data_IF_834853910413
#
_entry.id   IF_834853910413
#
_cell.length_a   1.000
_cell.length_b   1.000
_cell.length_c   1.000
_cell.angle_alpha   90.00
_cell.angle_beta   90.00
_cell.angle_gamma   90.00
#
_symmetry.space_group_name_H-M   'P 1'
#
loop_
_entity.id
_entity.type
_entity.pdbx_description
1 polymer ?
#
# COMPACT_ATOMS: atom_id res chain seq x y z
N UNK A 1 -0.48 0.68 18.23
CA UNK A 1 -1.43 1.24 18.11
C UNK A 1 -1.67 0.06 18.30
N UNK A 2 -3.46 -0.49 18.13
CA UNK A 2 -4.14 -2.16 17.87
C UNK A 2 -3.52 -1.68 16.36
N UNK A 3 -2.62 -2.96 16.22
CA UNK A 3 -2.81 -3.44 14.49
C UNK A 3 -3.92 -3.62 13.65
N UNK A 4 -5.23 -4.24 13.82
CA UNK A 4 -5.94 -4.73 14.12
C UNK A 4 -6.93 -3.98 13.63
N UNK A 5 -6.95 -3.18 14.45
CA UNK A 5 -8.03 -2.01 14.35
C UNK A 5 -7.57 -0.61 13.03
N UNK A 6 -6.33 -0.75 13.03
CA UNK A 6 -5.47 -0.18 11.74
C UNK A 6 -6.09 -0.99 10.33
N UNK A 7 -5.40 -1.59 10.77
CA UNK A 7 -5.72 -2.55 9.17
C UNK A 7 -7.41 -2.30 8.76
N UNK A 8 -8.33 -2.89 9.76
CA UNK A 8 -10.03 -2.72 9.49
C UNK A 8 -10.12 -1.59 9.20
N UNK A 9 -9.36 -0.17 10.05
CA UNK A 9 -9.79 1.10 9.23
C UNK A 9 -9.29 1.79 7.88
N UNK A 10 -8.20 1.20 7.60
CA UNK A 10 -7.21 1.17 6.11
C UNK A 10 -8.37 0.54 5.41
N UNK A 11 -8.27 -0.57 5.36
CA UNK A 11 -9.03 -1.09 4.45
C UNK A 11 -10.87 -0.88 4.53
N UNK A 12 -11.52 -0.41 5.47
CA UNK A 12 -12.64 -0.08 5.40
C UNK A 12 -13.05 1.24 4.75
N UNK A 13 -11.75 2.63 4.96
CA UNK A 13 -11.89 3.70 4.26
C UNK A 13 -11.84 3.80 3.12
N UNK A 14 -10.82 3.30 2.47
CA UNK A 14 -10.44 2.40 1.47
C UNK A 14 -11.70 2.09 0.41
N UNK A 15 -11.98 1.05 1.23
CA UNK A 15 -13.26 0.14 0.38
C UNK A 15 -14.66 1.48 0.15
N UNK A 16 -14.72 2.42 1.09
CA UNK A 16 -15.84 3.10 0.71
C UNK A 16 -15.38 3.91 0.20
N UNK A 17 -14.18 4.48 -0.56
CA UNK A 17 -13.76 5.57 -1.60
C UNK A 17 -13.21 4.49 -2.50
N UNK A 18 -13.86 3.64 -3.10
CA UNK A 18 -13.46 2.50 -4.52
C UNK A 18 -13.23 3.45 -5.87
N UNK A 19 -12.69 3.51 -6.66
CA UNK A 19 -12.10 4.13 -7.81
C UNK A 19 -12.53 5.53 -7.47
N UNK A 20 -12.69 6.34 -6.54
CA UNK A 20 -13.10 7.38 -6.28
C UNK A 20 -11.63 8.29 -6.63
N UNK A 21 -10.41 8.29 -6.50
CA UNK A 21 -9.39 8.77 -6.01
C UNK A 21 -9.32 10.05 -5.22
N UNK A 22 -9.91 9.36 -4.31
CA UNK A 22 -10.04 10.18 -3.15
C UNK A 22 -8.24 10.46 -2.45
N UNK A 23 -8.02 12.11 -2.54
CA UNK A 23 -6.65 11.96 -2.14
C UNK A 23 -6.42 12.38 -0.85
N UNK A 24 -7.33 12.64 -0.24
CA UNK A 24 -6.96 12.69 1.49
C UNK A 24 -7.26 11.19 1.82
N UNK A 25 -7.85 10.25 1.14
CA UNK A 25 -7.83 8.82 1.49
C UNK A 25 -6.03 8.05 0.94
N UNK A 26 -5.84 8.61 -0.32
CA UNK A 26 -4.38 8.52 -0.42
C UNK A 26 -3.49 8.83 0.12
N UNK A 27 -3.20 10.00 0.62
CA UNK A 27 -2.80 10.71 1.49
C UNK A 27 -2.16 9.76 2.81
N UNK A 28 -3.28 9.25 3.69
CA UNK A 28 -3.91 8.13 4.96
C UNK A 28 -2.49 7.08 4.84
N UNK A 29 -2.88 6.38 3.02
CA UNK A 29 -2.82 5.46 3.31
C UNK A 29 -0.82 5.87 2.96
N UNK A 30 -0.83 6.51 2.19
CA UNK A 30 0.55 6.42 1.76
C UNK A 30 2.19 7.07 2.78
N UNK A 31 1.42 7.37 3.63
CA UNK A 31 2.08 7.29 5.12
C UNK A 31 2.56 6.13 6.02
N UNK A 32 1.66 5.12 5.11
CA UNK A 32 1.64 3.65 5.52
C UNK A 32 2.66 2.93 4.80
N UNK A 33 3.03 3.23 3.83
CA UNK A 33 3.48 2.93 2.61
C UNK A 33 5.39 3.58 2.25
N UNK A 34 6.10 2.90 3.25
CA UNK A 34 7.61 3.15 2.84
C UNK A 34 7.61 4.15 1.71
N UNK A 35 8.00 3.15 0.59
CA UNK A 35 7.62 3.55 -0.97
C UNK A 35 7.73 4.85 -1.54
N UNK A 36 6.39 5.46 -0.94
CA UNK A 36 5.49 6.33 -1.13
C UNK A 36 6.03 7.64 -0.41
N UNK A 37 6.96 7.65 0.63
CA UNK A 37 7.46 8.33 1.63
C UNK A 37 8.96 9.09 0.77
N UNK A 38 8.99 10.33 0.89
CA UNK A 38 10.08 11.42 0.57
C UNK A 38 11.10 10.78 1.12
N UNK A 39 12.47 10.72 0.73
CA UNK A 39 13.72 10.37 1.10
C UNK A 39 13.90 10.82 2.78
N UNK A 40 13.49 12.12 3.21
CA UNK A 40 13.66 12.98 4.49
C UNK A 40 12.74 12.42 5.42
N UNK A 41 12.02 11.39 5.35
CA UNK A 41 10.94 11.12 6.55
C UNK A 41 11.37 10.03 7.62
N UNK A 42 11.15 10.15 8.74
CA UNK A 42 11.12 9.46 9.77
C UNK A 42 11.18 7.61 9.73
N UNK A 43 12.11 7.17 10.28
CA UNK A 43 12.03 5.72 10.39
C UNK A 43 10.60 5.26 10.67
N UNK A 44 9.46 5.03 10.49
CA UNK A 44 8.11 4.57 10.72
C UNK A 44 8.19 3.35 11.45
N UNK A 45 8.35 2.83 11.88
CA UNK A 45 8.40 1.03 12.44
C UNK A 45 6.78 1.04 12.55
N UNK A 46 6.34 0.55 10.94
CA UNK A 46 4.65 0.10 10.69
C UNK A 46 5.44 -1.02 10.90
N UNK A 47 3.91 -1.92 11.39
CA UNK A 47 4.01 -3.31 10.92
C UNK A 47 3.42 -3.89 9.82
N UNK A 48 4.19 -4.99 9.68
CA UNK A 48 4.25 -5.38 8.59
C UNK A 48 2.78 -5.89 7.35
N UNK A 49 1.74 -6.29 8.16
CA UNK A 49 0.78 -6.57 7.71
C UNK A 49 -0.57 -4.90 7.73
N UNK A 50 -0.21 -4.00 8.54
CA UNK A 50 -0.70 -2.48 8.00
C UNK A 50 0.00 -2.37 7.05
N UNK A 51 1.09 -2.31 6.69
CA UNK A 51 2.05 -2.36 4.95
C UNK A 51 1.01 -2.71 4.35
N UNK A 52 0.82 -4.14 3.99
CA UNK A 52 -0.12 -4.81 3.15
C UNK A 52 -1.74 -4.04 3.20
N UNK A 53 -1.76 -4.12 4.42
CA UNK A 53 -3.12 -3.26 3.73
C UNK A 53 -3.52 -2.11 3.54
N UNK A 54 -2.40 -1.12 3.76
CA UNK A 54 -2.58 0.17 3.07
C UNK A 54 -2.51 0.20 1.57
N UNK A 55 -1.29 -1.13 0.86
CA UNK A 55 -1.09 -1.46 -0.42
C UNK A 55 -2.61 -1.61 -0.98
N UNK A 56 -3.09 -2.87 -0.65
CA UNK A 56 -4.55 -3.32 -0.89
C UNK A 56 -5.62 -2.21 -0.94
N UNK A 57 -5.54 -1.05 0.31
CA UNK A 57 -6.24 0.13 0.25
C UNK A 57 -5.69 1.05 -0.76
N UNK A 58 -5.06 1.11 -1.37
CA UNK A 58 -4.14 1.98 -2.59
C UNK A 58 -4.97 1.22 -4.18
N UNK A 59 -5.08 0.42 -4.12
CA UNK A 59 -5.92 -0.45 -5.34
C UNK A 59 -7.25 -0.65 -4.92
N UNK A 60 -7.76 -0.61 -4.27
CA UNK A 60 -8.93 -0.23 -4.09
C UNK A 60 -9.59 1.21 -4.38
N UNK A 61 -8.61 2.21 -3.41
CA UNK A 61 -9.41 3.87 -4.18
C UNK A 61 -8.79 4.33 -6.19
N UNK A 62 -7.75 3.25 -6.15
CA UNK A 62 -7.49 3.72 -7.22
C UNK A 62 -8.01 2.69 -8.59
N UNK A 63 -9.16 2.06 -8.13
CA UNK A 63 -9.67 0.48 -8.82
C UNK A 63 -10.18 1.08 -9.99
N UNK A 64 -9.70 0.76 -11.44
CA UNK A 64 -10.02 0.76 -12.59
C UNK A 64 -9.84 2.68 -13.38
N UNK A 65 -8.79 3.19 -12.45
CA UNK A 65 -8.61 4.44 -12.56
C UNK A 65 -7.51 4.59 -13.47
N UNK A 66 -6.51 3.30 -13.86
CA UNK A 66 -5.27 3.72 -14.58
C UNK A 66 -4.35 4.42 -14.61
N UNK A 67 -4.15 5.03 -12.98
CA UNK A 67 -3.23 5.71 -12.79
C UNK A 67 -1.84 5.75 -12.64
N UNK A 68 -0.98 5.89 -13.88
CA UNK A 68 0.58 5.67 -13.77
C UNK A 68 1.24 5.79 -12.79
N UNK A 69 1.39 6.91 -12.34
CA UNK A 69 2.52 6.80 -11.18
C UNK A 69 1.94 5.82 -10.03
N UNK A 70 0.74 5.36 -9.66
CA UNK A 70 -0.03 4.14 -8.81
C UNK A 70 0.62 3.27 -8.86
N UNK A 71 0.15 2.82 -10.45
CA UNK A 71 0.70 1.51 -11.16
C UNK A 71 2.26 1.22 -11.01
N UNK A 72 2.99 2.67 -11.18
CA UNK A 72 4.77 2.19 -11.13
C UNK A 72 5.43 1.78 -9.85
N UNK A 73 4.54 2.72 -8.76
CA UNK A 73 5.23 2.61 -7.58
C UNK A 73 4.70 1.19 -7.06
N UNK A 74 3.81 0.12 -7.42
CA UNK A 74 2.93 -0.63 -7.11
C UNK A 74 3.79 -1.76 -7.52
N UNK A 75 4.19 -1.65 -8.77
CA UNK A 75 5.30 -2.63 -9.76
C UNK A 75 6.69 -2.41 -8.86
N UNK A 76 7.11 -1.41 -8.81
CA UNK A 76 8.15 -1.58 -7.81
C UNK A 76 8.27 -1.92 -6.35
N UNK A 77 7.55 -1.90 -6.03
CA UNK A 77 6.57 -2.56 -4.45
C UNK A 77 6.66 -4.32 -4.78
N UNK A 78 5.99 -4.81 -5.58
CA UNK A 78 6.34 -5.79 -6.17
C UNK A 78 7.52 -7.16 -6.17
N UNK A 79 8.39 -5.97 -6.47
CA UNK A 79 9.90 -6.41 -6.88
C UNK A 79 10.83 -6.08 -5.27
N UNK A 80 10.31 -5.65 -4.35
CA UNK A 80 11.33 -4.44 -3.28
C UNK A 80 11.98 -5.21 -3.26
N UNK A 81 13.34 -4.97 -3.02
CA UNK A 81 15.09 -5.98 -2.30
C UNK A 81 14.55 -6.15 -0.98
N UNK A 82 14.71 -7.05 -0.69
CA UNK A 82 15.02 -7.95 0.87
C UNK A 82 16.70 -6.70 1.36
N UNK A 83 15.76 -5.74 2.36
CA UNK A 83 16.99 -4.36 2.33
C UNK A 83 18.05 -4.97 3.20
N UNK A 84 18.91 -4.32 3.42
CA UNK A 84 19.96 -5.03 3.73
C UNK A 84 20.74 -5.71 5.39
N UNK A 85 19.18 -5.53 6.17
CA UNK A 85 19.39 -5.89 7.50
C UNK A 85 18.18 -7.03 7.92
N UNK A 86 17.70 -7.13 6.46
CA UNK A 86 17.03 -8.78 6.76
C UNK A 86 15.30 -8.25 7.91
N UNK A 87 15.30 -6.90 7.66
CA UNK A 87 14.06 -6.24 8.57
C UNK A 87 12.76 -6.85 7.71
N UNK A 88 12.93 -6.78 6.40
CA UNK A 88 11.42 -7.34 5.94
C UNK A 88 10.94 -8.71 5.54
N UNK A 89 11.90 -9.77 6.46
CA UNK A 89 12.44 -11.02 6.12
C UNK A 89 10.89 -12.08 6.33
N UNK A 90 10.06 -11.35 6.96
CA UNK A 90 8.73 -12.30 7.40
C UNK A 90 7.97 -11.49 6.64
N UNK A 91 7.04 -12.32 5.76
CA UNK A 91 5.45 -12.66 5.08
C UNK A 91 6.02 -11.38 3.64
N UNK A 92 7.01 -11.13 3.58
CA UNK A 92 7.33 -10.78 2.09
C UNK A 92 6.45 -11.18 0.51
N UNK A 93 6.23 -12.42 1.15
CA UNK A 93 5.01 -13.24 -0.43
C UNK A 93 4.02 -12.54 0.01
N UNK A 94 3.03 -12.06 1.28
CA UNK A 94 1.77 -11.58 1.24
C UNK A 94 1.48 -9.90 0.84
N UNK A 95 3.37 -9.30 1.15
CA UNK A 95 3.25 -7.69 0.45
C UNK A 95 3.10 -8.12 -0.85
N UNK A 96 4.01 -9.17 -1.68
CA UNK A 96 4.15 -9.11 -3.21
C UNK A 96 2.84 -8.99 -3.16
N UNK A 97 2.09 -9.81 -3.20
CA UNK A 97 0.74 -10.71 -3.45
C UNK A 97 -0.27 -9.26 -3.37
N UNK A 98 -0.34 -8.75 -2.09
CA UNK A 98 -0.93 -7.61 -2.67
C UNK A 98 -0.63 -5.92 -2.99
N UNK A 99 0.41 -6.47 -3.22
CA UNK A 99 1.09 -5.36 -4.40
C UNK A 99 0.51 -5.25 -6.06
N UNK A 100 0.33 -6.87 -5.81
CA UNK A 100 0.43 -7.28 -7.03
C UNK A 100 -1.61 -7.55 -7.72
N UNK A 101 -1.96 -7.69 -6.72
CA UNK A 101 -3.82 -7.22 -6.71
C UNK A 101 -4.01 -6.21 -6.60
N UNK A 102 -3.16 -5.42 -5.89
CA UNK A 102 -3.35 -3.40 -5.82
C UNK A 102 -3.34 -3.00 -7.62
N UNK A 103 -2.02 -3.82 -7.87
CA UNK A 103 -1.72 -3.28 -9.49
C UNK A 103 -3.22 -3.63 -10.42
N UNK A 104 -3.51 -4.92 -10.22
CA UNK A 104 -4.05 -5.76 -10.96
C UNK A 104 -5.79 -4.50 -10.84
N UNK A 105 -6.17 -4.86 -9.94
CA UNK A 105 -7.20 -3.39 -9.48
C UNK A 105 -7.18 -2.27 -10.12
N UNK A 106 -5.85 -1.53 -9.97
CA UNK A 106 -5.51 -0.12 -10.35
C UNK A 106 -6.14 0.24 -12.07
N UNK A 107 -5.31 -1.20 -13.14
CA UNK A 107 -5.29 -1.36 -14.01
C UNK A 107 -6.20 -2.49 -14.91
N UNK A 108 -7.73 -2.31 -13.98
CA UNK A 108 -8.70 -3.18 -14.12
C UNK A 108 -9.68 -2.37 -15.29
N UNK A 109 -9.79 -2.68 -16.47
CA UNK A 109 -10.28 -2.09 -17.46
C UNK A 109 -10.97 -2.88 -18.65
#
# INVERSE_FOLDING_TARGET
GHEMTSIGLLLGVSAAKLGTMDMSITRLLSIHIPAVLPPTSTELDVPHNVQVAAVVGIGLVYQGTAHRHTAEVLLAEIGRPPGPKMEYCTDRESYSLAAGFALGMVCLG
#
